data_IF_031710890004
#
_entry.id   IF_031710890004
#
_cell.length_a   1.000
_cell.length_b   1.000
_cell.length_c   1.000
_cell.angle_alpha   90.00
_cell.angle_beta   90.00
_cell.angle_gamma   90.00
#
_symmetry.space_group_name_H-M   'P 1'
#
loop_
_entity.id
_entity.type
_entity.pdbx_description
1 polymer ?
#
# COMPACT_ATOMS: atom_id res chain seq x y z
N UNK A 1 4.53 22.06 -8.51
CA UNK A 1 4.26 22.70 -9.86
C UNK A 1 4.02 21.14 -10.81
N UNK A 2 3.32 20.84 -11.45
CA UNK A 2 2.66 19.72 -12.39
C UNK A 2 4.15 19.64 -13.19
N UNK A 3 4.90 18.62 -13.76
CA UNK A 3 5.53 18.65 -14.65
C UNK A 3 4.95 17.33 -15.86
N UNK A 4 5.38 17.74 -17.38
CA UNK A 4 4.45 17.34 -18.18
C UNK A 4 6.06 16.61 -18.89
N UNK A 5 5.96 15.30 -19.12
CA UNK A 5 6.81 14.57 -19.75
C UNK A 5 6.55 13.61 -20.74
N UNK A 6 7.15 13.71 -21.86
CA UNK A 6 6.68 13.09 -23.08
C UNK A 6 7.91 12.15 -23.00
N UNK A 7 7.48 11.01 -23.72
CA UNK A 7 7.89 9.33 -23.93
C UNK A 7 8.14 9.31 -24.77
N UNK A 8 8.68 9.54 -26.10
CA UNK A 8 8.31 9.70 -27.45
C UNK A 8 8.80 8.45 -28.42
N UNK A 9 7.65 8.06 -29.20
CA UNK A 9 7.23 7.47 -30.23
C UNK A 9 8.89 7.18 -30.92
N UNK A 10 8.95 5.80 -31.08
CA UNK A 10 10.26 5.56 -32.07
C UNK A 10 10.57 6.39 -33.09
N UNK A 11 12.35 6.48 -32.91
CA UNK A 11 13.37 6.40 -33.73
C UNK A 11 12.98 6.73 -35.41
N UNK A 12 12.96 8.54 -35.38
CA UNK A 12 13.62 9.34 -36.68
C UNK A 12 13.19 10.63 -35.68
N UNK A 13 14.33 11.55 -35.66
CA UNK A 13 14.04 12.95 -34.93
C UNK A 13 13.29 13.70 -35.71
N UNK A 14 12.18 13.42 -37.07
CA UNK A 14 12.03 14.33 -37.63
C UNK A 14 10.08 13.58 -38.12
N UNK A 15 9.39 13.34 -37.33
CA UNK A 15 7.90 12.95 -37.92
C UNK A 15 6.79 13.47 -36.91
N UNK A 16 7.27 13.83 -36.07
CA UNK A 16 6.44 15.62 -35.48
C UNK A 16 6.59 16.64 -36.24
N UNK A 17 5.33 16.92 -36.98
CA UNK A 17 5.37 18.00 -38.09
C UNK A 17 5.59 19.40 -37.04
N UNK A 18 6.26 20.20 -37.78
CA UNK A 18 6.89 21.28 -36.45
C UNK A 18 5.84 22.18 -35.71
N UNK A 19 4.81 22.29 -36.48
CA UNK A 19 3.40 22.91 -35.78
C UNK A 19 3.12 21.74 -34.74
N UNK A 20 2.93 20.96 -34.49
CA UNK A 20 2.76 20.42 -32.95
C UNK A 20 3.91 20.49 -31.70
N UNK A 21 4.91 20.54 -32.41
CA UNK A 21 5.93 20.75 -31.72
C UNK A 21 6.23 22.32 -31.05
N UNK A 22 5.77 23.05 -31.46
CA UNK A 22 5.70 24.41 -31.04
C UNK A 22 4.16 25.11 -30.34
N UNK A 23 2.95 24.23 -30.54
CA UNK A 23 1.18 24.67 -29.33
C UNK A 23 1.80 24.01 -28.32
N UNK A 24 2.31 22.73 -27.75
CA UNK A 24 2.96 22.88 -26.36
C UNK A 24 3.85 23.35 -25.78
N UNK A 25 4.22 24.47 -26.30
CA UNK A 25 5.27 25.86 -25.45
C UNK A 25 4.64 26.45 -24.81
N UNK A 26 3.28 26.44 -25.41
CA UNK A 26 2.52 28.05 -25.09
C UNK A 26 1.43 27.11 -23.89
N UNK A 27 1.26 26.73 -22.70
CA UNK A 27 0.62 25.91 -21.61
C UNK A 27 0.52 27.24 -20.77
N UNK A 28 -0.69 27.87 -20.29
CA UNK A 28 -1.24 28.65 -19.17
C UNK A 28 -2.09 27.62 -18.65
N UNK A 29 -1.84 27.82 -17.28
CA UNK A 29 -2.58 26.78 -16.25
C UNK A 29 -3.91 27.75 -16.12
N UNK A 30 -5.35 27.40 -16.09
CA UNK A 30 -6.52 28.03 -15.84
C UNK A 30 -7.42 27.35 -15.72
N UNK A 31 -8.29 28.11 -14.58
CA UNK A 31 -9.06 27.15 -13.41
C UNK A 31 -10.25 26.32 -13.70
N UNK A 32 -10.35 25.11 -12.97
CA UNK A 32 -11.43 24.85 -12.71
C UNK A 32 -12.74 23.87 -13.57
N UNK A 33 -13.48 22.90 -13.04
CA UNK A 33 -14.34 22.15 -13.72
C UNK A 33 -14.14 20.84 -14.69
N UNK A 34 -12.92 21.35 -15.25
CA UNK A 34 -12.35 19.78 -16.25
C UNK A 34 -11.29 18.98 -15.98
N UNK A 35 -11.17 17.56 -16.58
CA UNK A 35 -10.00 16.53 -15.74
C UNK A 35 -8.67 17.25 -15.83
N UNK A 36 -8.03 16.22 -14.52
CA UNK A 36 -7.10 17.69 -14.20
C UNK A 36 -5.95 17.02 -15.41
N UNK A 37 -5.58 16.42 -16.42
CA UNK A 37 -5.18 16.21 -17.68
C UNK A 37 -5.29 17.54 -18.74
N UNK A 38 -6.81 18.13 -18.23
CA UNK A 38 -7.41 19.24 -20.08
C UNK A 38 -7.09 20.32 -18.62
N UNK A 39 -6.92 19.94 -17.78
CA UNK A 39 -6.21 21.33 -16.66
C UNK A 39 -4.74 21.30 -16.93
N UNK A 40 -3.60 20.85 -17.12
CA UNK A 40 -2.74 20.71 -17.12
C UNK A 40 -1.54 20.70 -19.12
N UNK A 41 -2.65 19.98 -19.37
CA UNK A 41 -2.47 20.36 -20.65
C UNK A 41 -3.62 21.52 -21.14
N UNK A 42 -3.54 22.69 -22.25
CA UNK A 42 -4.62 23.25 -22.47
C UNK A 42 -6.00 22.70 -23.52
N UNK A 43 -6.74 22.97 -23.06
CA UNK A 43 -7.71 22.47 -24.02
C UNK A 43 -7.84 22.41 -25.23
N UNK A 44 -6.87 22.74 -26.09
CA UNK A 44 -6.64 23.07 -27.55
C UNK A 44 -5.61 22.11 -27.87
N UNK A 45 -4.71 21.81 -26.36
CA UNK A 45 -3.45 20.78 -26.95
C UNK A 45 -4.10 19.10 -26.46
N UNK A 46 -5.02 19.32 -25.54
CA UNK A 46 -5.44 18.19 -25.17
C UNK A 46 -6.88 17.59 -26.63
N UNK A 47 -7.18 18.27 -27.12
CA UNK A 47 -7.97 18.21 -28.20
C UNK A 47 -7.71 17.96 -29.33
N UNK A 48 -6.19 18.70 -29.61
CA UNK A 48 -5.65 18.39 -30.77
C UNK A 48 -4.50 17.29 -30.69
N UNK A 49 -4.61 15.72 -29.39
CA UNK A 49 -3.67 14.59 -29.15
C UNK A 49 -4.63 13.84 -28.66
N UNK A 50 -6.03 14.26 -28.67
CA UNK A 50 -6.55 12.98 -28.11
C UNK A 50 -7.26 12.00 -28.86
N UNK A 51 -7.06 12.37 -30.71
CA UNK A 51 -7.58 11.53 -31.60
C UNK A 51 -6.27 10.88 -31.65
N UNK A 52 -4.84 10.95 -31.48
CA UNK A 52 -3.94 10.57 -32.10
C UNK A 52 -3.58 8.67 -31.43
N UNK A 53 -4.22 7.89 -31.83
CA UNK A 53 -3.83 6.54 -31.64
C UNK A 53 -2.55 6.13 -31.29
N UNK A 54 -1.68 6.57 -31.81
CA UNK A 54 0.00 6.38 -31.89
C UNK A 54 0.59 6.89 -30.02
N UNK A 55 -0.34 7.88 -29.34
CA UNK A 55 -0.19 8.08 -28.67
C UNK A 55 -1.01 7.50 -26.92
N UNK A 56 -0.70 7.67 -26.23
CA UNK A 56 -1.05 7.36 -24.94
C UNK A 56 -0.41 8.68 -23.49
N UNK A 57 -1.84 9.18 -23.44
CA UNK A 57 -2.12 9.97 -22.25
C UNK A 57 -2.52 9.18 -20.93
N UNK A 58 -1.48 10.23 -20.12
CA UNK A 58 -2.17 8.92 -18.45
C UNK A 58 -1.50 10.18 -17.21
N UNK A 59 -1.63 10.33 -16.27
CA UNK A 59 -1.35 10.67 -15.29
C UNK A 59 -0.20 9.86 -14.77
N UNK A 60 0.37 10.49 -14.47
CA UNK A 60 1.82 9.66 -12.99
C UNK A 60 1.50 9.49 -12.12
N UNK A 61 1.71 8.23 -11.75
CA UNK A 61 1.49 7.66 -10.25
C UNK A 61 1.69 8.12 -9.20
N UNK A 62 2.04 9.20 -9.12
CA UNK A 62 2.59 10.09 -8.10
C UNK A 62 3.49 11.46 -8.70
N UNK A 63 3.00 12.65 -7.60
CA UNK A 63 3.32 13.73 -7.92
C UNK A 63 2.68 14.77 -9.36
N UNK A 64 1.30 14.17 -9.61
CA UNK A 64 0.75 15.02 -10.72
C UNK A 64 1.14 14.97 -11.74
N UNK A 65 1.80 15.02 -12.48
CA UNK A 65 2.87 14.97 -13.54
C UNK A 65 1.86 14.12 -14.71
N UNK A 66 1.93 14.57 -16.08
CA UNK A 66 0.56 14.45 -16.89
C UNK A 66 1.72 13.69 -18.04
N UNK A 67 1.91 12.48 -18.71
CA UNK A 67 2.64 11.84 -19.05
C UNK A 67 1.82 11.21 -21.03
N UNK A 68 2.50 11.78 -21.78
CA UNK A 68 2.57 11.37 -23.49
C UNK A 68 3.15 10.88 -23.33
N UNK A 69 2.39 9.76 -23.91
CA UNK A 69 3.50 8.19 -24.16
C UNK A 69 3.34 7.07 -25.83
N UNK A 70 4.24 6.53 -26.29
CA UNK A 70 4.10 6.16 -27.64
C UNK A 70 3.61 4.37 -26.97
N UNK A 71 2.09 4.48 -27.72
CA UNK A 71 1.11 3.46 -27.64
C UNK A 71 1.48 1.88 -27.56
N UNK A 72 2.64 1.81 -28.29
CA UNK A 72 3.30 0.72 -28.24
C UNK A 72 4.38 0.21 -27.16
N UNK A 73 5.15 1.23 -27.01
CA UNK A 73 5.61 1.33 -25.72
C UNK A 73 4.95 1.28 -24.19
N UNK A 74 3.70 1.78 -24.60
CA UNK A 74 2.92 1.37 -23.13
C UNK A 74 2.36 0.19 -23.13
N UNK A 75 1.94 -0.13 -23.85
CA UNK A 75 1.47 -1.59 -24.04
C UNK A 75 2.44 -2.91 -23.88
N UNK A 76 3.53 -2.78 -24.56
CA UNK A 76 5.12 -3.76 -24.01
C UNK A 76 5.07 -3.39 -22.57
N UNK A 77 4.86 -2.45 -22.15
CA UNK A 77 5.37 -2.09 -20.63
C UNK A 77 3.76 -2.64 -19.80
N UNK A 78 3.19 -2.84 -20.37
CA UNK A 78 1.81 -3.47 -19.45
C UNK A 78 2.03 -4.65 -19.83
N UNK A 79 2.13 -5.65 -20.76
CA UNK A 79 2.52 -6.68 -21.06
C UNK A 79 3.43 -7.42 -20.52
N UNK A 80 4.94 -6.76 -19.96
CA UNK A 80 6.19 -7.18 -19.10
C UNK A 80 5.37 -7.75 -17.64
N UNK A 81 4.21 -6.77 -17.50
CA UNK A 81 3.19 -7.50 -16.10
C UNK A 81 1.96 -8.32 -16.47
N UNK A 82 1.22 -8.29 -17.59
CA UNK A 82 0.34 -9.33 -17.59
C UNK A 82 0.84 -10.60 -18.17
N UNK A 83 2.18 -11.25 -18.50
CA UNK A 83 2.77 -12.04 -18.84
C UNK A 83 3.07 -12.83 -17.77
N UNK A 84 3.28 -12.02 -16.49
CA UNK A 84 3.96 -12.30 -15.28
C UNK A 84 2.97 -13.62 -14.57
N UNK A 85 2.92 -14.98 -15.30
CA UNK A 85 1.96 -16.34 -14.46
C UNK A 85 1.69 -15.84 -13.44
N UNK A 86 2.89 -15.46 -12.39
CA UNK A 86 2.06 -16.00 -11.10
C UNK A 86 0.76 -14.97 -10.68
N UNK A 87 1.13 -13.78 -11.13
CA UNK A 87 -0.02 -13.16 -11.24
C UNK A 87 -1.12 -12.70 -11.75
N UNK A 88 -0.61 -13.27 -13.27
CA UNK A 88 -2.27 -13.30 -14.15
C UNK A 88 -2.12 -14.27 -14.75
N UNK A 89 -3.35 -14.47 -15.85
CA UNK A 89 -3.43 -15.70 -16.90
C UNK A 89 -4.61 -15.02 -17.59
N UNK A 90 -4.10 -15.27 -18.84
CA UNK A 90 -4.71 -14.98 -19.87
C UNK A 90 -6.10 -16.06 -20.17
N UNK A 91 -7.17 -15.51 -20.08
CA UNK A 91 -8.32 -16.67 -20.38
C UNK A 91 -9.19 -16.42 -21.72
N UNK A 92 -9.52 -17.53 -22.22
CA UNK A 92 -10.00 -17.75 -23.46
C UNK A 92 -11.28 -17.59 -23.03
N UNK A 93 -12.20 -18.35 -22.25
CA UNK A 93 -13.32 -18.33 -21.82
C UNK A 93 -14.18 -17.36 -20.99
N UNK A 94 -15.54 -16.96 -21.39
CA UNK A 94 -15.69 -15.82 -20.30
C UNK A 94 -16.84 -16.18 -20.04
N UNK A 95 -16.38 -16.02 -18.41
CA UNK A 95 -16.67 -16.90 -16.97
C UNK A 95 -18.23 -15.63 -16.87
N UNK A 96 -18.62 -14.65 -16.99
CA UNK A 96 -19.25 -14.24 -16.67
C UNK A 96 -20.34 -14.75 -16.38
N UNK A 97 -21.09 -15.53 -17.10
CA UNK A 97 -21.89 -16.57 -17.47
C UNK A 97 -22.20 -17.04 -15.73
N UNK A 98 -20.77 -18.17 -15.83
CA UNK A 98 -20.64 -18.87 -14.96
C UNK A 98 -20.75 -18.13 -13.22
N UNK A 99 -20.51 -17.03 -13.38
CA UNK A 99 -20.09 -16.26 -11.57
C UNK A 99 -21.08 -15.14 -11.72
N UNK A 100 -22.45 -15.46 -12.90
CA UNK A 100 -23.42 -14.84 -12.65
C UNK A 100 -24.77 -15.56 -11.93
N UNK A 101 -24.35 -17.10 -12.62
CA UNK A 101 -25.13 -17.92 -11.88
C UNK A 101 -24.47 -18.13 -10.30
N UNK A 102 -23.01 -18.34 -10.04
CA UNK A 102 -23.01 -18.38 -8.77
C UNK A 102 -23.54 -17.35 -7.58
N UNK A 103 -23.65 -15.92 -8.27
CA UNK A 103 -23.99 -14.82 -7.59
C UNK A 103 -25.67 -15.32 -7.44
N UNK A 104 -26.20 -16.18 -8.34
CA UNK A 104 -27.73 -15.54 -8.17
C UNK A 104 -27.86 -16.77 -7.14
N UNK A 105 -26.84 -17.92 -7.30
CA UNK A 105 -27.32 -19.23 -6.23
C UNK A 105 -26.74 -18.61 -4.90
N UNK A 106 -25.95 -17.41 -4.59
CA UNK A 106 -25.43 -17.39 -3.53
C UNK A 106 -26.40 -16.49 -2.86
N UNK A 107 -27.35 -15.48 -3.78
CA UNK A 107 -28.45 -14.72 -3.26
C UNK A 107 -29.82 -15.52 -2.84
N UNK A 108 -29.58 -16.49 -3.61
CA UNK A 108 -31.15 -17.38 -2.82
C UNK A 108 -30.61 -18.65 -2.23
N UNK A 109 -29.95 -18.73 -1.92
CA UNK A 109 -28.96 -19.95 -0.58
C UNK A 109 -29.18 -19.39 0.90
N UNK A 110 -28.43 -17.99 0.79
CA UNK A 110 -29.21 -17.05 1.73
C UNK A 110 -29.93 -15.84 1.87
N UNK A 111 -31.53 -16.27 0.98
CA UNK A 111 -32.58 -15.08 0.96
C UNK A 111 -32.45 -14.53 2.41
N UNK A 112 -32.96 -15.42 3.45
CA UNK A 112 -33.53 -15.25 4.85
C UNK A 112 -32.54 -14.07 5.12
N UNK A 113 -30.92 -13.86 4.93
CA UNK A 113 -29.81 -12.94 4.94
C UNK A 113 -30.04 -11.33 4.71
N UNK A 114 -31.27 -11.32 3.66
CA UNK A 114 -31.39 -10.49 2.61
C UNK A 114 -32.48 -9.61 2.34
N UNK A 115 -32.98 -8.43 2.37
CA UNK A 115 -33.67 -7.37 2.12
C UNK A 115 -34.16 -7.67 0.84
N UNK A 116 -35.40 -7.00 0.38
CA UNK A 116 -35.68 -7.20 -1.26
C UNK A 116 -35.04 -5.77 -2.21
N UNK A 117 -34.52 -5.10 -1.54
CA UNK A 117 -34.29 -3.57 -1.94
C UNK A 117 -32.55 -4.47 -2.22
N UNK A 118 -32.02 -4.89 -1.47
CA UNK A 118 -30.48 -5.65 -1.37
C UNK A 118 -30.49 -6.58 -2.09
N UNK A 119 -31.59 -7.40 -2.66
CA UNK A 119 -31.47 -8.32 -3.67
C UNK A 119 -31.45 -7.56 -4.76
N UNK A 120 -32.59 -6.60 -4.98
CA UNK A 120 -32.67 -6.02 -6.20
C UNK A 120 -31.21 -5.78 -6.69
N UNK A 121 -30.57 -4.69 -5.62
CA UNK A 121 -29.40 -3.98 -5.25
C UNK A 121 -28.23 -5.01 -6.38
N UNK A 122 -28.28 -6.51 -5.57
CA UNK A 122 -27.27 -7.37 -5.85
C UNK A 122 -27.89 -7.74 -7.14
N UNK A 123 -28.62 -7.86 -7.91
CA UNK A 123 -29.65 -8.83 -9.02
C UNK A 123 -29.63 -7.91 -10.04
N UNK A 124 -29.91 -6.41 -9.75
CA UNK A 124 -30.89 -6.27 -10.87
C UNK A 124 -29.82 -5.33 -11.32
N UNK A 125 -29.02 -5.23 -12.48
CA UNK A 125 -28.16 -4.64 -12.91
C UNK A 125 -27.54 -5.56 -14.18
N UNK A 126 -26.83 -4.05 -15.23
CA UNK A 126 -26.27 -4.84 -16.74
C UNK A 126 -24.62 -4.62 -16.14
N UNK A 127 -23.93 -6.04 -15.84
CA UNK A 127 -22.38 -5.45 -15.61
C UNK A 127 -21.94 -5.19 -16.91
N UNK A 128 -20.87 -4.54 -16.69
CA UNK A 128 -19.94 -4.06 -17.62
C UNK A 128 -18.30 -4.71 -17.68
N UNK A 129 -17.62 -5.04 -18.21
CA UNK A 129 -16.14 -6.21 -18.66
C UNK A 129 -15.36 -4.52 -17.91
N UNK A 130 -14.29 -5.21 -17.11
CA UNK A 130 -13.37 -4.08 -16.30
C UNK A 130 -12.27 -4.20 -17.52
N UNK A 131 -11.51 -2.59 -17.22
CA UNK A 131 -10.63 -2.64 -18.02
C UNK A 131 -9.07 -2.71 -17.35
N UNK A 132 -8.38 -3.14 -17.66
CA UNK A 132 -6.68 -2.85 -17.56
C UNK A 132 -6.22 -1.57 -17.75
N UNK A 133 -5.35 -0.69 -16.87
CA UNK A 133 -4.50 -0.12 -17.40
C UNK A 133 -3.34 0.36 -16.34
N UNK A 134 -2.23 1.15 -16.82
CA UNK A 134 -0.88 1.19 -15.71
C UNK A 134 -0.90 2.70 -15.38
N UNK A 135 -0.58 3.17 -14.32
CA UNK A 135 -0.03 4.43 -14.24
C UNK A 135 1.07 4.46 -14.29
N UNK A 136 2.10 5.49 -15.13
CA UNK A 136 3.72 5.55 -14.49
C UNK A 136 3.85 5.69 -14.10
N UNK A 137 5.03 5.19 -13.47
CA UNK A 137 5.67 5.32 -11.44
C UNK A 137 7.16 6.20 -12.12
N UNK A 138 7.30 7.01 -12.43
CA UNK A 138 8.12 7.65 -12.97
C UNK A 138 9.06 8.31 -12.05
N UNK A 139 8.14 8.52 -10.74
CA UNK A 139 9.26 8.47 -9.66
C UNK A 139 10.40 7.43 -9.06
N UNK A 140 9.98 6.24 -10.05
CA UNK A 140 10.62 5.04 -9.39
C UNK A 140 11.94 5.11 -10.68
N UNK A 141 11.98 5.56 -11.81
CA UNK A 141 12.60 5.49 -13.02
C UNK A 141 13.86 6.31 -12.83
N UNK A 142 15.48 5.62 -12.53
CA UNK A 142 16.53 6.50 -12.80
C UNK A 142 16.74 7.14 -13.60
N UNK A 143 16.21 6.67 -15.09
CA UNK A 143 16.78 7.54 -16.16
C UNK A 143 15.90 8.36 -16.74
N UNK A 144 14.70 8.63 -16.14
CA UNK A 144 13.18 9.92 -16.01
C UNK A 144 13.79 10.95 -14.96
N UNK A 145 14.42 10.27 -14.08
CA UNK A 145 15.23 11.04 -12.74
C UNK A 145 16.43 12.02 -13.33
N UNK A 146 17.40 11.43 -14.29
CA UNK A 146 18.53 11.97 -14.59
C UNK A 146 18.33 12.94 -15.94
N UNK A 147 17.15 12.62 -16.77
CA UNK A 147 16.63 13.44 -17.74
C UNK A 147 15.88 14.71 -17.33
N UNK A 148 15.36 14.39 -16.14
CA UNK A 148 14.35 15.57 -15.19
C UNK A 148 15.46 16.66 -14.49
N UNK A 149 16.60 16.09 -14.29
CA UNK A 149 17.54 16.87 -14.01
C UNK A 149 18.59 17.97 -14.86
N UNK A 150 18.85 17.23 -15.83
CA UNK A 150 19.82 17.23 -17.18
C UNK A 150 18.74 18.65 -17.97
N UNK A 151 17.43 18.11 -18.29
CA UNK A 151 16.96 19.10 -19.32
C UNK A 151 16.40 20.51 -17.59
N UNK A 152 15.91 20.17 -16.88
CA UNK A 152 15.62 20.68 -15.78
C UNK A 152 14.30 21.76 -16.26
N UNK A 153 13.29 21.41 -16.78
CA UNK A 153 12.48 22.11 -17.56
C UNK A 153 11.14 21.37 -17.02
N UNK A 154 10.18 22.42 -17.29
CA UNK A 154 8.78 22.29 -17.50
C UNK A 154 8.12 20.94 -17.90
N UNK A 155 8.59 20.93 -19.35
CA UNK A 155 8.93 19.63 -19.87
C UNK A 155 9.88 18.81 -20.02
N UNK A 156 9.96 17.44 -20.20
CA UNK A 156 10.95 16.83 -20.38
C UNK A 156 10.83 15.64 -21.25
N UNK A 157 11.63 15.52 -22.28
CA UNK A 157 11.64 14.65 -23.13
C UNK A 157 13.18 13.31 -22.80
N UNK A 158 12.44 12.08 -22.68
CA UNK A 158 13.04 10.86 -22.46
C UNK A 158 12.54 9.73 -23.76
N UNK A 159 13.86 8.98 -24.42
CA UNK A 159 13.37 8.19 -25.08
C UNK A 159 13.25 6.56 -24.42
N UNK A 160 12.00 5.92 -24.61
CA UNK A 160 11.96 4.77 -23.91
C UNK A 160 12.47 4.04 -22.78
N UNK A 161 12.26 4.68 -21.59
CA UNK A 161 13.24 4.45 -20.20
C UNK A 161 12.79 3.31 -19.81
N UNK A 162 13.64 1.99 -20.45
CA UNK A 162 13.91 0.85 -19.94
C UNK A 162 13.30 0.47 -18.33
N UNK A 163 13.95 1.05 -17.40
CA UNK A 163 13.60 0.89 -15.88
C UNK A 163 11.91 1.79 -15.74
N UNK A 164 11.11 2.10 -16.34
CA UNK A 164 10.14 2.53 -16.43
C UNK A 164 9.00 1.45 -15.60
N UNK A 165 8.28 1.20 -14.76
CA UNK A 165 7.25 0.34 -14.47
C UNK A 165 6.04 1.21 -14.19
N UNK A 166 4.67 0.59 -14.51
CA UNK A 166 3.61 0.84 -14.18
C UNK A 166 3.15 0.35 -12.64
N UNK A 167 2.09 0.77 -12.11
CA UNK A 167 1.04 0.61 -11.38
C UNK A 167 -0.02 -0.12 -11.96
N UNK A 168 -0.38 -1.50 -11.99
CA UNK A 168 -1.58 -1.80 -12.63
C UNK A 168 -2.81 -1.27 -11.75
N UNK A 169 -3.95 -0.87 -12.80
CA UNK A 169 -5.43 -0.57 -12.31
C UNK A 169 -6.44 -1.59 -12.79
N UNK A 170 -7.01 -2.33 -12.28
CA UNK A 170 -7.90 -2.86 -12.66
C UNK A 170 -9.53 -1.90 -12.54
N UNK A 171 -9.59 -1.05 -13.11
CA UNK A 171 -11.12 -0.05 -13.60
C UNK A 171 -12.00 -1.03 -14.12
N UNK A 172 -13.30 -1.44 -12.74
CA UNK A 172 -14.38 -2.20 -13.38
C UNK A 172 -15.63 -1.29 -12.04
N UNK A 173 -16.10 -0.26 -12.43
CA UNK A 173 -17.01 0.06 -11.29
C UNK A 173 -18.35 -0.30 -11.77
N UNK A 174 -18.73 -0.70 -12.81
CA UNK A 174 -19.80 -1.20 -12.91
C UNK A 174 -19.62 -3.11 -13.55
N UNK A 175 -18.62 -3.75 -12.84
CA UNK A 175 -18.16 -5.33 -13.12
C UNK A 175 -19.09 -6.16 -12.38
N UNK A 176 -19.02 -7.32 -12.47
CA UNK A 176 -20.16 -7.90 -12.12
C UNK A 176 -20.09 -8.17 -10.54
N UNK A 177 -18.76 -8.18 -9.63
CA UNK A 177 -18.97 -8.34 -8.56
C UNK A 177 -18.53 -7.20 -7.78
N UNK A 178 -18.70 -5.94 -8.57
CA UNK A 178 -18.62 -4.49 -7.74
C UNK A 178 -19.71 -4.46 -7.02
N UNK A 179 -20.70 -4.76 -6.88
CA UNK A 179 -22.24 -4.32 -5.99
C UNK A 179 -22.00 -5.09 -4.96
N UNK A 180 -21.33 -6.80 -5.43
CA UNK A 180 -21.22 -7.35 -4.00
C UNK A 180 -20.44 -7.02 -3.14
N UNK A 181 -18.90 -6.70 -4.01
CA UNK A 181 -18.03 -6.31 -2.86
C UNK A 181 -18.03 -4.61 -2.25
N UNK A 182 -19.02 -3.79 -3.11
CA UNK A 182 -19.72 -2.87 -2.41
C UNK A 182 -20.27 -3.15 -0.98
N UNK A 183 -21.56 -4.23 -0.98
CA UNK A 183 -22.18 -4.76 0.10
C UNK A 183 -21.34 -5.28 1.03
N UNK A 184 -20.55 -6.15 0.93
CA UNK A 184 -19.93 -6.66 1.67
C UNK A 184 -18.95 -5.52 2.64
N UNK A 185 -18.46 -4.37 1.86
CA UNK A 185 -17.66 -3.52 2.61
C UNK A 185 -18.53 -2.96 3.70
N UNK A 186 -19.93 -2.47 3.25
CA UNK A 186 -20.48 -1.73 4.17
C UNK A 186 -21.06 -2.66 5.58
N UNK A 187 -21.07 -4.15 4.98
CA UNK A 187 -21.15 -4.84 6.43
C UNK A 187 -19.88 -5.30 7.52
N UNK A 188 -18.70 -5.05 6.25
CA UNK A 188 -17.64 -5.29 7.52
C UNK A 188 -17.10 -4.10 8.02
N UNK A 189 -16.81 -3.29 7.21
CA UNK A 189 -16.03 -1.77 7.58
C UNK A 189 -16.29 -1.39 8.98
N UNK A 190 -17.08 -1.43 9.38
CA UNK A 190 -17.26 -1.22 11.08
C UNK A 190 -16.39 -1.99 12.25
N UNK A 191 -16.18 -3.32 11.80
CA UNK A 191 -15.07 -4.10 12.43
C UNK A 191 -13.91 -3.54 12.29
N UNK A 192 -13.28 -3.13 11.35
CA UNK A 192 -11.88 -2.46 11.00
C UNK A 192 -10.78 -1.58 11.97
N UNK A 193 -12.01 -0.70 12.35
CA UNK A 193 -11.48 0.27 13.71
C UNK A 193 -11.37 -0.42 14.58
N UNK A 194 -11.86 -1.48 15.28
CA UNK A 194 -11.83 -2.27 16.12
C UNK A 194 -10.42 -3.39 16.62
N UNK A 195 -10.14 -3.33 15.16
CA UNK A 195 -8.75 -4.22 15.04
C UNK A 195 -7.29 -3.08 15.54
N UNK A 196 -6.37 -3.98 16.70
CA UNK A 196 -5.52 -3.30 17.42
C UNK A 196 -4.65 -2.66 16.13
N UNK A 197 -3.96 -2.90 15.15
CA UNK A 197 -3.25 -2.98 14.11
C UNK A 197 -3.94 -1.72 13.26
N UNK A 198 -5.16 -1.71 13.44
CA UNK A 198 -5.34 -0.47 12.63
C UNK A 198 -5.28 1.00 13.06
N UNK A 199 -5.03 1.83 11.68
CA UNK A 199 -4.71 3.29 12.11
C UNK A 199 -4.82 3.62 10.56
N UNK A 200 -6.08 5.03 10.86
CA UNK A 200 -6.71 5.63 10.60
C UNK A 200 -6.28 6.64 9.62
N UNK A 201 -5.10 7.26 10.36
CA UNK A 201 -4.56 8.37 9.35
C UNK A 201 -3.10 8.17 9.82
N UNK A 202 -2.51 9.40 9.24
CA UNK A 202 -1.25 9.81 9.38
C UNK A 202 -0.46 11.00 10.90
N UNK A 203 -2.20 11.61 11.54
CA UNK A 203 -2.13 11.69 12.75
C UNK A 203 -2.30 11.02 13.76
N UNK A 204 -2.84 10.03 13.67
CA UNK A 204 -3.05 8.81 14.27
C UNK A 204 -2.25 7.97 14.33
N UNK A 205 -0.99 8.10 13.20
CA UNK A 205 0.23 7.40 13.24
C UNK A 205 0.99 8.07 14.67
N UNK A 206 1.06 9.27 14.04
CA UNK A 206 1.95 10.39 14.89
C UNK A 206 1.66 9.85 16.29
N UNK A 207 0.64 10.17 16.49
CA UNK A 207 -0.06 10.00 18.22
C UNK A 207 0.64 8.59 18.47
N UNK A 208 0.77 7.63 17.69
CA UNK A 208 1.05 5.85 18.21
C UNK A 208 2.64 6.10 18.64
N UNK A 209 3.48 6.45 17.56
CA UNK A 209 4.72 6.45 17.93
C UNK A 209 5.22 7.35 19.03
N UNK A 210 6.04 7.68 20.03
CA UNK A 210 6.78 8.15 20.81
C UNK A 210 7.77 9.35 20.44
N UNK A 211 7.06 10.34 21.10
CA UNK A 211 7.15 11.74 21.24
C UNK A 211 8.95 11.79 20.89
N UNK A 212 9.25 11.09 21.92
CA UNK A 212 10.79 11.28 21.70
C UNK A 212 11.38 9.67 21.72
N UNK A 213 12.56 9.21 20.68
CA UNK A 213 13.25 8.52 20.49
C UNK A 213 14.68 8.60 21.19
N UNK A 214 15.12 7.40 21.73
CA UNK A 214 16.87 7.69 22.16
C UNK A 214 17.67 8.22 20.70
N UNK A 215 18.67 8.74 21.02
CA UNK A 215 19.88 9.49 19.86
C UNK A 215 20.36 8.61 19.18
N UNK A 216 20.58 7.36 19.73
CA UNK A 216 20.71 5.96 19.13
C UNK A 216 19.93 5.10 17.70
N UNK A 217 18.62 5.58 18.09
CA UNK A 217 17.57 4.75 17.12
C UNK A 217 17.39 5.32 15.72
N UNK A 218 17.79 4.15 15.02
CA UNK A 218 17.36 4.19 13.47
C UNK A 218 16.34 4.05 13.24
N UNK A 219 15.44 5.32 12.82
CA UNK A 219 14.25 5.35 12.27
C UNK A 219 14.33 4.04 10.27
N UNK A 220 13.98 3.08 10.62
CA UNK A 220 13.93 2.44 9.18
C UNK A 220 11.91 2.62 8.78
N UNK A 221 12.67 2.94 7.28
CA UNK A 221 10.77 2.59 6.82
C UNK A 221 10.86 1.49 5.33
N UNK A 222 9.95 1.00 5.45
CA UNK A 222 10.00 -0.06 4.41
C UNK A 222 9.25 0.04 3.55
N UNK A 223 9.02 -0.09 2.13
CA UNK A 223 8.23 0.17 1.34
C UNK A 223 7.64 -1.48 0.95
N UNK A 224 6.01 -1.69 1.53
CA UNK A 224 5.66 -3.07 0.96
C UNK A 224 5.34 -3.14 -0.98
N UNK A 225 6.57 -3.70 -1.28
CA UNK A 225 6.21 -4.13 -2.66
C UNK A 225 4.51 -4.95 -3.40
N UNK A 226 4.26 -4.31 -3.93
CA UNK A 226 2.71 -5.08 -4.74
C UNK A 226 1.98 -5.68 -3.82
N UNK A 227 1.85 -4.79 -2.32
CA UNK A 227 0.47 -5.76 -1.32
C UNK A 227 -0.38 -6.42 -1.59
N UNK A 228 -1.63 -5.39 -2.45
CA UNK A 228 -2.63 -6.41 -2.72
C UNK A 228 -2.63 -7.60 -3.45
N UNK A 229 -1.58 -7.40 -4.82
CA UNK A 229 -1.57 -8.58 -5.43
C UNK A 229 -0.87 -9.96 -4.83
N UNK A 230 -0.22 -9.58 -3.76
CA UNK A 230 0.73 -10.83 -2.67
C UNK A 230 0.05 -11.25 -2.06
N UNK A 231 -1.35 -11.34 -1.74
CA UNK A 231 -2.19 -10.97 -0.38
C UNK A 231 -3.04 -12.75 -1.06
N UNK A 232 -2.78 -13.62 -0.64
CA UNK A 232 -2.85 -15.03 -0.59
C UNK A 232 -4.75 -14.95 -0.33
N UNK A 233 -5.50 -15.23 -1.37
CA UNK A 233 -7.02 -15.59 -1.16
C UNK A 233 -7.60 -16.33 0.24
N UNK A 234 -7.00 -17.50 0.09
CA UNK A 234 -7.34 -18.24 1.68
C UNK A 234 -6.87 -17.59 2.87
N UNK A 235 -5.57 -16.60 2.45
CA UNK A 235 -4.99 -16.44 3.93
C UNK A 235 -6.19 -14.61 4.43
N UNK A 236 -6.40 -14.22 3.36
CA UNK A 236 -7.21 -13.58 3.25
C UNK A 236 -8.60 -13.78 3.86
N UNK A 237 -9.37 -14.65 3.38
CA UNK A 237 -10.77 -15.38 3.57
C UNK A 237 -10.62 -15.92 4.96
N UNK A 238 -9.41 -16.16 5.55
CA UNK A 238 -9.04 -16.98 6.91
C UNK A 238 -8.95 -15.57 7.73
N UNK A 239 -8.20 -14.46 7.37
CA UNK A 239 -8.03 -13.36 8.37
C UNK A 239 -9.58 -12.71 8.88
N UNK A 240 -10.60 -12.29 7.61
CA UNK A 240 -11.42 -12.29 8.12
C UNK A 240 -12.67 -13.02 8.44
N UNK A 241 -12.76 -14.04 8.31
CA UNK A 241 -13.66 -14.96 8.97
C UNK A 241 -12.72 -15.10 10.39
N UNK A 242 -11.66 -14.75 10.69
CA UNK A 242 -11.49 -14.76 12.21
C UNK A 242 -12.14 -12.96 13.07
N UNK A 243 -11.74 -12.15 12.61
CA UNK A 243 -12.49 -11.76 12.97
C UNK A 243 -13.50 -10.67 12.66
N UNK A 244 -14.94 -11.42 11.83
CA UNK A 244 -16.16 -11.49 11.59
C UNK A 244 -16.58 -12.12 12.85
N UNK A 245 -15.59 -13.52 13.29
CA UNK A 245 -16.04 -14.57 14.16
C UNK A 245 -15.58 -13.78 15.73
N UNK A 246 -14.51 -12.94 16.30
CA UNK A 246 -14.62 -12.35 17.48
C UNK A 246 -14.96 -11.09 17.43
N UNK A 247 -15.55 -10.37 15.96
CA UNK A 247 -16.28 -9.40 16.68
C UNK A 247 -17.94 -9.24 15.98
N UNK A 248 -18.16 -10.70 16.25
CA UNK A 248 -19.67 -10.68 16.03
C UNK A 248 -20.69 -10.21 15.90
N UNK A 249 -20.68 -9.46 17.43
CA UNK A 249 -21.80 -8.78 18.56
C UNK A 249 -21.81 -7.45 17.19
N UNK A 250 -20.87 -6.85 16.69
CA UNK A 250 -20.73 -5.94 15.70
C UNK A 250 -21.56 -5.88 14.22
N UNK A 251 -21.35 -7.14 13.92
CA UNK A 251 -22.10 -7.42 12.79
C UNK A 251 -23.67 -7.92 12.96
N UNK A 252 -24.64 -6.76 12.35
CA UNK A 252 -26.27 -7.44 11.76
C UNK A 252 -26.19 -8.68 12.45
N UNK A 253 -26.84 -9.31 12.91
CA UNK A 253 -27.14 -10.77 13.41
C UNK A 253 -27.88 -11.62 11.88
N UNK A 254 -28.68 -10.49 11.07
CA UNK A 254 -29.40 -10.98 9.81
C UNK A 254 -27.82 -11.72 8.81
N UNK A 255 -26.70 -11.46 8.70
CA UNK A 255 -25.55 -11.82 8.16
C UNK A 255 -24.70 -13.06 8.32
N UNK A 256 -25.20 -13.98 8.29
CA UNK A 256 -24.93 -15.90 8.09
C UNK A 256 -23.07 -14.98 7.76
N UNK A 257 -22.02 -15.86 8.67
CA UNK A 257 -20.60 -15.48 8.39
C UNK A 257 -20.20 -16.28 6.93
N UNK A 258 -21.20 -17.47 6.72
CA UNK A 258 -20.52 -18.03 5.68
C UNK A 258 -21.15 -17.50 4.10
N UNK A 259 -22.58 -16.94 4.34
CA UNK A 259 -22.93 -15.63 3.27
C UNK A 259 -21.53 -14.68 3.13
N UNK A 260 -21.13 -13.94 3.84
CA UNK A 260 -19.84 -12.94 4.07
C UNK A 260 -18.60 -13.34 3.06
N UNK A 261 -18.26 -14.77 3.24
CA UNK A 261 -16.97 -15.51 3.18
C UNK A 261 -16.98 -15.99 1.65
N UNK A 262 -18.33 -16.43 1.38
CA UNK A 262 -18.35 -17.13 0.43
C UNK A 262 -18.73 -15.38 -0.51
N UNK A 263 -19.57 -14.43 -0.22
CA UNK A 263 -19.54 -13.24 -0.76
C UNK A 263 -17.85 -13.19 -1.30
N UNK A 264 -16.98 -12.63 -0.25
CA UNK A 264 -15.58 -12.15 -0.53
C UNK A 264 -14.95 -13.28 -1.94
N UNK A 265 -15.14 -14.87 -0.63
CA UNK A 265 -14.64 -15.77 -2.47
C UNK A 265 -14.52 -15.28 -3.59
N UNK A 266 -15.95 -15.11 -3.95
CA UNK A 266 -16.58 -14.63 -4.82
C UNK A 266 -16.19 -13.54 -5.71
N UNK A 267 -16.13 -12.36 -5.20
CA UNK A 267 -15.05 -11.23 -5.46
C UNK A 267 -13.87 -11.24 -5.90
N UNK A 268 -12.88 -12.18 -5.15
CA UNK A 268 -11.51 -12.19 -4.85
C UNK A 268 -11.15 -13.57 -6.09
N UNK A 269 -11.83 -14.10 -6.22
CA UNK A 269 -11.98 -15.37 -7.25
C UNK A 269 -12.26 -14.51 -9.37
N UNK A 270 -13.15 -13.79 -9.24
CA UNK A 270 -14.02 -13.32 -10.49
C UNK A 270 -13.21 -11.61 -10.76
N UNK A 271 -11.64 -11.63 -10.79
CA UNK A 271 -11.21 -10.47 -10.37
C UNK A 271 -10.29 -10.34 -12.35
N UNK A 272 -11.71 -10.83 -13.40
CA UNK A 272 -11.29 -10.81 -14.68
C UNK A 272 -11.25 -9.17 -15.43
N UNK A 273 -10.40 -9.01 -16.45
CA UNK A 273 -10.32 -7.52 -17.21
C UNK A 273 -9.66 -7.93 -18.53
N UNK A 274 -10.12 -6.68 -19.34
CA UNK A 274 -9.71 -6.49 -20.71
C UNK A 274 -8.32 -5.97 -21.02
N UNK A 275 -7.54 -6.40 -21.38
CA UNK A 275 -6.34 -5.38 -22.10
C UNK A 275 -6.26 -5.73 -23.83
N UNK A 276 -6.21 -4.72 -24.46
CA UNK A 276 -5.86 -4.92 -25.45
C UNK A 276 -6.64 -6.33 -26.70
N UNK A 277 -8.01 -6.14 -26.19
CA UNK A 277 -8.54 -7.40 -26.88
C UNK A 277 -8.84 -8.65 -26.42
N UNK A 278 -8.06 -8.35 -24.97
CA UNK A 278 -7.87 -9.81 -24.34
C UNK A 278 -8.21 -9.98 -22.89
N UNK A 279 -8.87 -11.17 -22.83
CA UNK A 279 -9.46 -10.77 -21.42
C UNK A 279 -8.48 -11.90 -20.37
N UNK A 280 -8.37 -11.75 -19.75
CA UNK A 280 -6.77 -11.57 -18.07
C UNK A 280 -8.09 -11.84 -16.98
N UNK A 281 -7.44 -12.58 -16.11
CA UNK A 281 -7.59 -12.91 -14.90
C UNK A 281 -6.64 -13.07 -14.10
N UNK A 282 -6.67 -12.02 -12.52
CA UNK A 282 -5.63 -12.06 -11.96
C UNK A 282 -5.74 -12.73 -11.14
N UNK A 283 -4.67 -13.63 -10.58
CA UNK A 283 -4.74 -14.79 -9.99
C UNK A 283 -3.37 -14.72 -8.26
N UNK A 284 -3.60 -15.61 -7.77
CA UNK A 284 -2.37 -15.54 -6.37
C UNK A 284 -2.79 -16.93 -6.00
N UNK A 285 -1.73 -17.65 -5.50
CA UNK A 285 -1.60 -19.14 -5.55
C UNK A 285 -0.94 -19.04 -3.84
N UNK A 286 -1.41 -20.16 -3.13
CA UNK A 286 -0.97 -19.93 -1.84
C UNK A 286 0.42 -20.09 -1.25
N UNK A 287 1.10 -19.35 -0.23
CA UNK A 287 2.21 -18.79 0.42
C UNK A 287 2.69 -20.58 0.76
N UNK A 288 3.91 -20.94 0.75
CA UNK A 288 4.62 -22.06 1.40
C UNK A 288 4.37 -22.08 3.12
N UNK A 289 4.41 -23.43 3.27
CA UNK A 289 4.44 -23.39 4.82
C UNK A 289 4.38 -22.48 5.74
N UNK A 290 6.25 -21.80 6.21
CA UNK A 290 6.51 -20.78 6.97
C UNK A 290 6.38 -19.90 7.41
N UNK A 291 5.78 -19.35 5.77
CA UNK A 291 5.09 -17.67 5.44
C UNK A 291 3.27 -17.65 5.98
N UNK A 292 2.96 -18.80 5.72
CA UNK A 292 1.53 -19.00 5.88
C UNK A 292 1.17 -19.47 7.40
N UNK A 293 2.02 -19.78 7.80
CA UNK A 293 2.04 -19.25 9.71
C UNK A 293 2.69 -18.50 10.10
N UNK A 294 3.60 -17.75 9.79
CA UNK A 294 3.84 -16.17 10.52
C UNK A 294 2.38 -15.53 9.90
N UNK A 295 1.51 -15.46 8.25
CA UNK A 295 0.35 -14.96 8.54
C UNK A 295 -0.57 -15.05 9.29
N UNK A 296 -0.66 -16.47 9.76
CA UNK A 296 -2.04 -17.07 10.56
C UNK A 296 -1.85 -16.20 12.15
N UNK A 297 -0.28 -16.30 12.40
CA UNK A 297 0.21 -15.67 13.82
C UNK A 297 -0.38 -13.98 13.75
N UNK A 298 -0.17 -13.61 12.56
CA UNK A 298 -0.22 -12.16 12.40
C UNK A 298 -1.48 -11.79 12.72
N UNK A 299 -2.57 -12.49 11.95
CA UNK A 299 -4.28 -12.33 12.28
C UNK A 299 -4.34 -12.63 13.03
N UNK A 300 -4.09 -13.54 14.53
CA UNK A 300 -4.31 -13.98 15.62
C UNK A 300 -4.49 -12.67 16.53
N UNK A 301 -3.11 -12.21 16.54
CA UNK A 301 -2.39 -11.53 17.15
C UNK A 301 -2.79 -10.08 17.12
N UNK A 302 -3.15 -9.46 15.90
CA UNK A 302 -3.38 -8.35 15.51
C UNK A 302 -2.00 -7.42 16.33
N UNK A 303 -1.02 -8.21 16.80
CA UNK A 303 -0.35 -7.35 17.80
C UNK A 303 0.98 -7.11 16.75
N UNK A 304 1.26 -5.30 17.31
CA UNK A 304 2.40 -4.55 16.70
C UNK A 304 3.16 -5.05 17.77
N UNK A 305 4.27 -5.63 17.20
CA UNK A 305 5.84 -6.05 18.02
C UNK A 305 6.39 -5.02 18.81
N UNK A 306 6.35 -4.48 19.89
CA UNK A 306 7.14 -3.58 20.68
C UNK A 306 8.33 -4.25 21.57
N UNK A 307 9.36 -3.79 20.93
CA UNK A 307 10.67 -4.69 21.97
C UNK A 307 11.27 -3.10 22.52
N UNK A 308 11.51 -3.46 23.88
CA UNK A 308 12.60 -3.08 25.06
C UNK A 308 13.84 -3.41 24.91
N UNK A 309 15.20 -2.51 25.66
CA UNK A 309 16.04 -3.41 25.52
C UNK A 309 17.22 -2.84 27.52
N UNK A 310 17.18 -3.77 27.97
CA UNK A 310 18.15 -3.38 29.19
C UNK A 310 19.69 -3.64 28.59
N UNK A 311 20.36 -2.16 29.45
CA UNK A 311 21.58 -1.78 29.05
C UNK A 311 22.41 -2.14 30.22
N UNK A 312 23.73 -2.83 30.53
CA UNK A 312 24.39 -2.61 31.09
C UNK A 312 25.96 -2.55 31.29
N UNK A 313 26.28 -1.26 31.37
CA UNK A 313 27.14 -0.31 31.31
C UNK A 313 27.91 -1.17 32.10
N UNK A 314 29.63 -1.93 31.77
CA UNK A 314 30.44 -2.64 32.55
C UNK A 314 31.87 -2.09 32.08
N UNK A 315 32.63 -1.73 33.15
CA UNK A 315 34.13 -1.74 32.77
C UNK A 315 34.98 -1.08 34.17
N UNK A 316 36.37 -0.78 34.24
CA UNK A 316 37.03 -1.03 35.28
C UNK A 316 36.58 0.53 36.17
N UNK A 317 37.00 0.90 37.18
CA UNK A 317 37.10 2.06 38.01
C UNK A 317 37.34 2.84 37.61
N UNK A 318 36.92 4.03 37.44
CA UNK A 318 37.55 5.44 37.15
C UNK A 318 37.60 5.72 35.36
N UNK A 319 36.95 5.06 34.67
CA UNK A 319 36.84 4.70 33.12
C UNK A 319 35.96 5.56 32.56
N UNK A 320 35.68 6.39 33.09
CA UNK A 320 33.75 7.30 32.91
C UNK A 320 32.47 6.74 32.52
N UNK A 321 32.29 5.51 33.11
CA UNK A 321 31.03 5.01 33.04
C UNK A 321 29.92 5.31 33.17
N UNK A 322 30.03 6.29 34.49
CA UNK A 322 28.84 7.31 34.94
C UNK A 322 28.94 8.23 34.25
N UNK A 323 29.73 9.13 33.79
CA UNK A 323 29.85 10.26 32.81
C UNK A 323 29.30 9.92 31.22
N UNK A 324 29.74 8.87 30.71
CA UNK A 324 28.86 8.01 29.63
C UNK A 324 27.64 7.86 29.76
N UNK A 325 27.03 7.55 30.65
CA UNK A 325 25.53 7.34 31.20
C UNK A 325 24.59 8.57 31.09
N UNK A 326 25.45 9.23 32.55
CA UNK A 326 24.75 10.96 32.02
C UNK A 326 24.60 11.88 30.98
N UNK A 327 25.45 11.57 30.07
CA UNK A 327 25.83 12.57 28.93
C UNK A 327 24.76 11.60 27.97
N UNK A 328 24.99 10.05 27.83
CA UNK A 328 23.30 9.63 26.83
C UNK A 328 22.26 9.78 27.75
N UNK A 329 21.78 10.16 28.56
CA UNK A 329 20.81 10.96 29.44
C UNK A 329 20.38 12.24 29.36
N UNK A 330 21.56 12.90 28.61
CA UNK A 330 21.43 14.71 28.76
C UNK A 330 21.53 15.29 29.64
N UNK A 331 22.45 14.41 30.50
CA UNK A 331 22.57 15.21 32.06
C UNK A 331 24.02 16.07 31.51
N UNK A 332 24.30 17.03 32.37
CA UNK A 332 25.49 17.80 32.92
C UNK A 332 26.39 16.81 33.06
N UNK A 333 27.77 16.90 32.98
CA UNK A 333 28.97 16.47 33.64
C UNK A 333 29.83 16.93 34.98
N UNK A 334 29.00 18.39 35.70
CA UNK A 334 29.44 19.02 36.42
C UNK A 334 29.30 17.92 38.19
N UNK A 335 30.36 17.81 38.58
CA UNK A 335 30.84 16.99 39.87
C UNK A 335 30.49 15.42 39.76
N UNK A 336 31.25 14.64 38.70
CA UNK A 336 30.94 13.14 38.25
C UNK A 336 31.98 12.49 39.51
N UNK A 337 31.84 11.96 40.18
CA UNK A 337 33.15 11.20 40.76
C UNK A 337 32.69 9.23 40.49
N UNK A 338 33.68 8.87 40.33
CA UNK A 338 33.08 7.36 40.19
C UNK A 338 32.44 6.23 41.50
N UNK A 339 31.36 6.25 40.66
CA UNK A 339 30.65 5.39 42.24
C UNK A 339 30.87 3.80 42.24
N UNK A 340 30.80 3.61 43.30
CA UNK A 340 31.48 2.57 43.93
C UNK A 340 30.41 1.68 44.53
N UNK A 341 29.81 0.56 43.29
CA UNK A 341 28.56 -0.35 42.89
C UNK A 341 27.67 0.00 42.04
N UNK A 342 26.97 -0.64 41.78
CA UNK A 342 25.76 -0.59 40.64
C UNK A 342 24.65 1.03 41.03
N UNK A 343 24.82 1.81 40.50
CA UNK A 343 24.44 2.68 40.00
C UNK A 343 23.45 3.22 38.85
N UNK A 344 22.26 3.15 39.46
CA UNK A 344 21.00 2.98 38.41
C UNK A 344 20.41 4.42 38.29
N UNK A 345 20.40 5.22 37.28
CA UNK A 345 19.50 6.49 37.27
C UNK A 345 18.09 6.05 37.87
N UNK A 346 17.76 7.18 38.55
CA UNK A 346 16.35 7.73 38.92
C UNK A 346 15.14 7.83 37.87
N UNK A 347 15.30 8.17 36.69
CA UNK A 347 14.15 8.58 35.90
C UNK A 347 14.08 6.89 34.99
N UNK A 348 14.67 5.55 35.37
CA UNK A 348 14.80 4.30 35.08
C UNK A 348 14.04 3.85 36.30
N UNK A 349 13.37 2.29 35.55
CA UNK A 349 12.50 1.68 36.04
C UNK A 349 13.69 0.28 36.57
N UNK A 350 13.28 -0.33 37.50
CA UNK A 350 14.07 -1.25 38.27
C UNK A 350 13.23 -2.68 38.03
N UNK A 351 13.76 -4.07 37.98
CA UNK A 351 12.66 -4.94 38.34
C UNK A 351 13.33 -5.76 39.19
N UNK A 352 12.81 -5.71 40.38
CA UNK A 352 13.04 -6.47 41.38
C UNK A 352 13.34 -7.87 41.08
N UNK A 353 13.82 -8.99 42.71
CA UNK A 353 14.32 -10.00 42.13
C UNK A 353 12.84 -11.00 42.42
N UNK A 354 11.64 -10.04 42.85
CA UNK A 354 10.51 -10.88 43.23
C UNK A 354 9.49 -10.72 41.91
N UNK A 355 10.05 -9.87 41.10
CA UNK A 355 9.88 -9.63 39.68
C UNK A 355 8.71 -8.01 39.44
N UNK A 356 8.46 -7.24 40.68
CA UNK A 356 7.72 -6.22 40.81
C UNK A 356 8.98 -5.36 39.93
N UNK A 357 8.10 -4.07 39.48
CA UNK A 357 8.58 -3.12 38.70
C UNK A 357 8.78 -1.56 39.87
N UNK A 358 9.68 -0.93 39.98
CA UNK A 358 9.97 0.07 40.83
C UNK A 358 10.88 1.04 40.16
N UNK A 359 10.47 2.49 40.64
CA UNK A 359 11.31 3.45 39.85
C UNK A 359 12.68 3.63 40.78
N UNK A 360 13.70 3.64 40.29
CA UNK A 360 15.04 3.88 41.12
C UNK A 360 14.91 4.84 41.48
N UNK A 361 15.54 4.57 43.08
CA UNK A 361 15.93 5.76 44.21
C UNK A 361 17.10 5.17 45.05
N UNK A 362 18.37 5.38 44.41
CA UNK A 362 19.58 5.95 45.44
C UNK A 362 20.35 4.43 44.79
N UNK A 363 21.63 4.62 45.57
CA UNK A 363 22.80 3.87 45.27
C UNK A 363 22.26 2.21 45.75
N UNK A 364 22.01 1.21 45.23
CA UNK A 364 22.15 -0.38 45.93
C UNK A 364 23.13 -0.95 46.11
N UNK A 365 23.26 -1.09 47.34
CA UNK A 365 24.96 -1.91 48.07
C UNK A 365 23.96 -3.36 47.52
N UNK A 366 24.71 -4.08 46.36
CA UNK A 366 24.35 -4.97 45.97
C UNK A 366 25.97 -6.23 46.09
N UNK A 367 26.14 -6.89 47.13
CA UNK A 367 27.31 -7.91 47.22
C UNK A 367 27.42 -8.67 46.49
N UNK A 368 28.15 -8.93 45.11
CA UNK A 368 28.28 -9.60 44.25
C UNK A 368 29.59 -10.36 44.49
N UNK A 369 29.30 -11.32 45.21
CA UNK A 369 30.55 -12.30 44.64
C UNK A 369 31.56 -12.24 44.16
N UNK A 370 33.04 -11.86 43.93
CA UNK A 370 34.17 -11.84 43.06
C UNK A 370 34.54 -13.27 42.95
N UNK A 371 34.71 -13.49 41.25
CA UNK A 371 34.82 -15.32 40.74
C UNK A 371 36.42 -14.53 40.65
N UNK A 372 37.34 -15.61 40.66
CA UNK A 372 38.65 -15.56 40.83
C UNK A 372 39.01 -15.79 39.15
#
# INVERSE_FOLDING_TARGET
MGKIFWINVSTTSDQLKPHKRIRCQSIEINKTGVSRIQQVLNRDIYESLKDDDSIIIKEADKGGAIIIMDTNFYKEKVMEQLNDEEYYKQITNNPDKATKKRLKKLIKDYDQCLTEKEIAYLCDFDPKESNFYGLPKVHKSAQIQNTVRDQNNVYVETFRPADLKLRPIIAGPESLTQRLSHFIDLIIKHICPLIPSYIKDDMEFLNHIPAIVPEETLLTSFDVTSLYTNIPHDLGITAVKYWIEEKRDEIDSRFETNFILEAIKIVLEENTFYFDGKKYRQIKEIPSGAERKMYLEAIQSGTEVRQYVRIFVVGKHGVGKTSLVRRLLGKGLDDVESTDGIDIDKTCQIRTSDGEWIVGEGELNLNIPTCN
#
